data_IF_285042045172
#
_entry.id   IF_285042045172
#
_cell.length_a   1.000
_cell.length_b   1.000
_cell.length_c   1.000
_cell.angle_alpha   90.00
_cell.angle_beta   90.00
_cell.angle_gamma   90.00
#
_symmetry.space_group_name_H-M   'P 1'
#
loop_
_entity.id
_entity.type
_entity.pdbx_description
1 polymer ?
2 polymer ?
3 non-polymer ?
4 water ?
#
# COMPACT_ATOMS: atom_id res chain seq x y z
N UNK A 1 0.92 17.09 -8.89
CA UNK A 1 2.15 17.46 -8.17
C UNK A 1 3.06 16.24 -8.01
N UNK A 2 4.25 16.47 -7.47
CA UNK A 2 5.20 15.39 -7.23
C UNK A 2 5.29 15.20 -5.72
N UNK A 3 5.05 13.97 -5.27
CA UNK A 3 5.05 13.67 -3.85
C UNK A 3 6.17 12.71 -3.44
N UNK A 4 6.98 13.16 -2.48
CA UNK A 4 8.08 12.36 -1.96
C UNK A 4 7.51 11.41 -0.91
N UNK A 5 8.28 10.40 -0.53
CA UNK A 5 7.76 9.43 0.41
C UNK A 5 8.35 9.38 1.82
N UNK A 6 8.91 10.49 2.30
CA UNK A 6 9.49 10.52 3.64
C UNK A 6 8.38 10.46 4.67
N UNK A 7 7.18 10.85 4.27
CA UNK A 7 6.03 10.81 5.16
C UNK A 7 4.94 10.07 4.40
N UNK A 8 3.92 9.61 5.11
CA UNK A 8 2.83 8.92 4.43
C UNK A 8 2.18 9.89 3.43
N UNK A 9 1.92 9.42 2.20
CA UNK A 9 1.30 10.28 1.19
C UNK A 9 -0.20 10.47 1.37
N UNK A 10 -0.55 11.35 2.31
CA UNK A 10 -1.95 11.64 2.59
C UNK A 10 -2.40 12.88 1.83
N UNK A 11 -3.63 12.85 1.34
CA UNK A 11 -4.18 13.98 0.60
C UNK A 11 -5.62 14.15 1.03
N UNK A 12 -6.19 15.30 0.70
CA UNK A 12 -7.57 15.56 1.05
C UNK A 12 -8.43 15.11 -0.11
N UNK A 13 -9.56 14.49 0.21
CA UNK A 13 -10.49 14.05 -0.81
C UNK A 13 -11.87 14.56 -0.42
N UNK A 14 -12.73 14.73 -1.41
CA UNK A 14 -14.09 15.18 -1.17
C UNK A 14 -14.97 14.08 -1.73
N UNK A 15 -15.92 13.62 -0.92
CA UNK A 15 -16.82 12.57 -1.35
C UNK A 15 -18.15 12.73 -0.63
N UNK A 16 -19.24 12.55 -1.37
CA UNK A 16 -20.56 12.70 -0.78
C UNK A 16 -20.70 14.05 -0.10
N UNK A 17 -20.01 15.06 -0.64
CA UNK A 17 -20.07 16.40 -0.08
C UNK A 17 -19.23 16.62 1.17
N UNK A 18 -18.43 15.63 1.53
CA UNK A 18 -17.58 15.70 2.72
C UNK A 18 -16.09 15.68 2.40
N UNK A 19 -15.29 16.23 3.30
CA UNK A 19 -13.84 16.26 3.13
C UNK A 19 -13.21 15.23 4.06
N UNK A 20 -12.22 14.52 3.54
CA UNK A 20 -11.53 13.52 4.34
C UNK A 20 -10.08 13.44 3.92
N UNK A 21 -9.29 12.77 4.76
CA UNK A 21 -7.87 12.59 4.51
C UNK A 21 -7.69 11.13 4.10
N UNK A 22 -6.93 10.90 3.03
CA UNK A 22 -6.72 9.54 2.56
C UNK A 22 -5.29 9.28 2.11
N UNK A 23 -4.91 8.01 2.16
CA UNK A 23 -3.58 7.57 1.80
C UNK A 23 -3.50 7.04 0.37
N UNK A 24 -2.62 7.64 -0.44
CA UNK A 24 -2.42 7.21 -1.82
C UNK A 24 -1.64 5.90 -1.69
N UNK A 25 -2.30 4.80 -2.04
CA UNK A 25 -1.74 3.47 -1.84
C UNK A 25 -1.57 2.62 -3.11
N UNK A 26 -0.34 2.56 -3.62
CA UNK A 26 -0.07 1.77 -4.82
C UNK A 26 -0.12 0.27 -4.52
N UNK A 27 -0.17 -0.07 -3.24
CA UNK A 27 -0.23 -1.48 -2.84
C UNK A 27 -1.64 -1.99 -2.59
N UNK A 28 -2.63 -1.25 -3.06
CA UNK A 28 -4.02 -1.64 -2.90
C UNK A 28 -4.71 -1.61 -4.26
N UNK A 29 -5.39 -2.70 -4.61
CA UNK A 29 -6.10 -2.76 -5.88
C UNK A 29 -7.32 -1.85 -5.83
N UNK A 30 -7.98 -1.81 -4.68
CA UNK A 30 -9.18 -1.00 -4.53
C UNK A 30 -9.09 0.12 -3.51
N UNK A 31 -10.13 0.94 -3.49
CA UNK A 31 -10.23 2.07 -2.59
C UNK A 31 -11.16 1.67 -1.45
N UNK A 32 -10.67 1.83 -0.22
CA UNK A 32 -11.43 1.47 0.96
C UNK A 32 -11.42 2.64 1.93
N UNK A 33 -12.61 3.08 2.31
CA UNK A 33 -12.76 4.20 3.23
C UNK A 33 -13.35 3.72 4.55
N UNK A 34 -13.12 4.49 5.60
CA UNK A 34 -13.64 4.18 6.92
C UNK A 34 -15.16 4.22 6.85
N UNK A 35 -15.82 3.46 7.73
CA UNK A 35 -17.27 3.41 7.75
C UNK A 35 -17.89 4.80 7.75
N UNK A 36 -18.77 5.04 6.77
CA UNK A 36 -19.44 6.32 6.61
C UNK A 36 -20.70 6.07 5.79
N UNK A 37 -21.61 7.02 5.77
CA UNK A 37 -22.82 6.82 4.98
C UNK A 37 -22.62 7.34 3.57
N UNK A 38 -23.11 6.58 2.60
CA UNK A 38 -23.01 6.96 1.20
C UNK A 38 -24.32 6.66 0.51
N UNK A 39 -24.77 7.58 -0.37
CA UNK A 39 -26.03 7.37 -1.10
C UNK A 39 -25.98 6.16 -2.02
N UNK A 40 -27.13 5.54 -2.25
CA UNK A 40 -27.19 4.40 -3.14
C UNK A 40 -27.19 3.04 -2.47
N UNK A 41 -27.33 2.00 -3.29
CA UNK A 41 -27.35 0.63 -2.81
C UNK A 41 -25.91 0.12 -2.73
N UNK A 42 -25.64 -0.72 -1.75
CA UNK A 42 -24.31 -1.29 -1.57
C UNK A 42 -24.40 -2.81 -1.49
N UNK A 43 -23.36 -3.49 -1.97
CA UNK A 43 -23.33 -4.94 -1.94
C UNK A 43 -22.24 -5.41 -0.98
N UNK A 44 -22.53 -6.43 -0.17
CA UNK A 44 -21.52 -6.93 0.78
C UNK A 44 -20.37 -7.57 0.02
N UNK A 45 -19.15 -7.29 0.46
CA UNK A 45 -17.96 -7.86 -0.17
C UNK A 45 -16.94 -8.12 0.92
N UNK A 46 -15.87 -8.82 0.57
CA UNK A 46 -14.80 -9.09 1.51
C UNK A 46 -13.49 -8.82 0.81
N UNK A 47 -12.58 -8.14 1.50
CA UNK A 47 -11.26 -7.86 0.94
C UNK A 47 -10.22 -8.32 1.95
N UNK A 48 -9.04 -8.65 1.45
CA UNK A 48 -7.99 -9.12 2.34
C UNK A 48 -6.73 -8.28 2.31
N UNK A 49 -5.89 -8.50 3.32
CA UNK A 49 -4.64 -7.78 3.43
C UNK A 49 -3.75 -8.49 4.41
N UNK A 50 -2.76 -7.79 4.95
CA UNK A 50 -1.80 -8.37 5.88
C UNK A 50 -2.32 -9.19 7.07
N UNK A 51 -3.33 -8.68 7.77
CA UNK A 51 -3.85 -9.41 8.92
C UNK A 51 -5.14 -10.17 8.70
N UNK A 52 -5.35 -10.62 7.46
CA UNK A 52 -6.56 -11.36 7.12
C UNK A 52 -7.57 -10.57 6.30
N UNK A 53 -8.82 -11.02 6.32
CA UNK A 53 -9.89 -10.38 5.56
C UNK A 53 -10.87 -9.63 6.44
N UNK A 54 -11.59 -8.69 5.83
CA UNK A 54 -12.62 -7.94 6.53
C UNK A 54 -13.83 -7.84 5.62
N UNK A 55 -14.97 -7.51 6.20
CA UNK A 55 -16.20 -7.38 5.43
C UNK A 55 -16.42 -5.91 5.12
N UNK A 56 -16.69 -5.60 3.86
CA UNK A 56 -16.93 -4.21 3.47
C UNK A 56 -18.20 -4.04 2.63
N UNK A 57 -18.62 -2.79 2.48
CA UNK A 57 -19.79 -2.44 1.68
C UNK A 57 -19.25 -1.89 0.37
N UNK A 58 -19.77 -2.37 -0.75
CA UNK A 58 -19.31 -1.87 -2.04
C UNK A 58 -20.30 -0.92 -2.72
N UNK A 59 -19.84 0.29 -3.02
CA UNK A 59 -20.65 1.28 -3.73
C UNK A 59 -20.00 1.50 -5.09
N UNK A 60 -20.80 1.53 -6.14
CA UNK A 60 -20.27 1.73 -7.49
C UNK A 60 -20.49 3.14 -8.03
N UNK A 61 -19.70 3.50 -9.03
CA UNK A 61 -19.77 4.82 -9.67
C UNK A 61 -19.97 5.98 -8.71
N UNK A 62 -19.05 6.11 -7.76
CA UNK A 62 -19.09 7.17 -6.78
C UNK A 62 -18.07 8.25 -7.16
N UNK A 63 -18.52 9.51 -7.28
CA UNK A 63 -17.59 10.59 -7.63
C UNK A 63 -16.68 10.92 -6.45
N UNK A 64 -15.38 11.02 -6.71
CA UNK A 64 -14.43 11.33 -5.66
C UNK A 64 -13.43 12.35 -6.18
N UNK A 65 -13.24 13.43 -5.44
CA UNK A 65 -12.29 14.44 -5.86
C UNK A 65 -11.03 14.24 -5.04
N UNK A 66 -9.93 13.98 -5.73
CA UNK A 66 -8.66 13.73 -5.07
C UNK A 66 -7.68 14.84 -5.38
N UNK A 67 -7.41 15.68 -4.39
CA UNK A 67 -6.46 16.76 -4.59
C UNK A 67 -6.88 17.61 -5.79
N UNK A 68 -8.18 17.82 -5.94
CA UNK A 68 -8.67 18.63 -7.04
C UNK A 68 -8.95 17.86 -8.32
N UNK A 69 -8.42 16.65 -8.43
CA UNK A 69 -8.65 15.85 -9.62
C UNK A 69 -9.88 14.97 -9.44
N UNK A 70 -10.70 14.89 -10.49
CA UNK A 70 -11.93 14.11 -10.46
C UNK A 70 -11.79 12.66 -10.88
N UNK A 71 -12.49 11.80 -10.15
CA UNK A 71 -12.52 10.38 -10.42
C UNK A 71 -13.92 9.90 -10.10
N UNK A 72 -14.36 8.86 -10.80
CA UNK A 72 -15.67 8.27 -10.56
C UNK A 72 -15.47 6.76 -10.65
N UNK A 73 -15.61 6.08 -9.52
CA UNK A 73 -15.42 4.64 -9.54
C UNK A 73 -15.96 3.93 -8.32
N UNK A 74 -15.51 2.69 -8.14
CA UNK A 74 -15.94 1.87 -7.02
C UNK A 74 -15.24 2.27 -5.72
N UNK A 75 -16.04 2.41 -4.67
CA UNK A 75 -15.54 2.78 -3.35
C UNK A 75 -16.03 1.76 -2.33
N UNK A 76 -15.10 1.18 -1.58
CA UNK A 76 -15.43 0.18 -0.57
C UNK A 76 -15.45 0.87 0.79
N UNK A 77 -16.45 0.55 1.60
CA UNK A 77 -16.57 1.15 2.92
C UNK A 77 -16.59 0.07 4.00
N UNK A 78 -15.73 0.23 5.00
CA UNK A 78 -15.68 -0.75 6.06
C UNK A 78 -14.71 -0.39 7.17
N UNK A 79 -14.42 -1.33 8.08
CA UNK A 79 -13.50 -1.13 9.20
C UNK A 79 -12.02 -1.14 8.84
N UNK A 80 -11.62 -0.27 7.92
CA UNK A 80 -10.22 -0.17 7.53
C UNK A 80 -9.51 0.75 8.53
N UNK A 81 -8.24 0.46 8.86
CA UNK A 81 -7.52 1.32 9.81
C UNK A 81 -7.32 2.76 9.34
N UNK A 82 -7.37 2.97 8.02
CA UNK A 82 -7.18 4.29 7.44
C UNK A 82 -7.83 4.39 6.05
N UNK A 83 -8.16 5.61 5.63
CA UNK A 83 -8.76 5.80 4.31
C UNK A 83 -7.68 5.52 3.27
N UNK A 84 -8.01 4.65 2.33
CA UNK A 84 -7.08 4.25 1.28
C UNK A 84 -7.61 4.51 -0.12
N UNK A 85 -6.80 5.18 -0.94
CA UNK A 85 -7.17 5.42 -2.33
C UNK A 85 -6.33 4.38 -3.06
N UNK A 86 -6.99 3.44 -3.73
CA UNK A 86 -6.28 2.39 -4.44
C UNK A 86 -6.07 2.64 -5.92
N UNK A 87 -5.45 1.68 -6.59
CA UNK A 87 -5.15 1.79 -8.02
C UNK A 87 -6.36 2.06 -8.91
N UNK A 88 -7.53 1.57 -8.52
CA UNK A 88 -8.70 1.79 -9.36
C UNK A 88 -8.98 3.29 -9.58
N UNK A 89 -8.66 4.12 -8.59
CA UNK A 89 -8.88 5.55 -8.75
C UNK A 89 -7.59 6.28 -9.10
N UNK A 90 -6.46 5.74 -8.66
CA UNK A 90 -5.16 6.36 -8.94
C UNK A 90 -4.92 6.41 -10.45
N UNK A 91 -5.36 5.38 -11.16
CA UNK A 91 -5.19 5.35 -12.60
C UNK A 91 -6.08 6.41 -13.25
N UNK A 92 -7.23 6.69 -12.64
CA UNK A 92 -8.15 7.68 -13.19
C UNK A 92 -7.61 9.10 -13.15
N UNK A 93 -6.78 9.40 -12.16
CA UNK A 93 -6.21 10.74 -12.06
C UNK A 93 -4.82 10.80 -12.69
N UNK A 94 -4.46 9.74 -13.41
CA UNK A 94 -3.17 9.68 -14.09
C UNK A 94 -1.95 9.62 -13.20
N UNK A 95 -2.06 8.95 -12.06
CA UNK A 95 -0.96 8.84 -11.12
C UNK A 95 0.05 7.77 -11.54
N UNK A 96 1.34 8.05 -11.35
CA UNK A 96 2.39 7.08 -11.68
C UNK A 96 3.49 7.11 -10.63
N UNK A 97 4.30 6.06 -10.62
CA UNK A 97 5.44 5.97 -9.72
C UNK A 97 6.64 6.30 -10.57
N UNK A 98 7.54 7.11 -10.04
CA UNK A 98 8.71 7.51 -10.80
C UNK A 98 10.01 7.49 -10.01
N UNK A 99 11.07 7.06 -10.67
CA UNK A 99 12.40 7.02 -10.07
C UNK A 99 13.39 6.64 -11.18
N UNK B 1 12.76 5.12 -14.12
CA UNK B 1 11.65 4.72 -15.03
C UNK B 1 10.32 5.24 -14.51
N UNK B 2 9.28 5.10 -15.33
CA UNK B 2 7.94 5.53 -14.96
C UNK B 2 7.03 4.32 -14.97
N UNK B 3 6.36 4.08 -13.85
CA UNK B 3 5.49 2.92 -13.74
C UNK B 3 4.03 3.31 -13.62
N UNK B 4 3.21 2.78 -14.53
CA UNK B 4 1.78 3.06 -14.51
C UNK B 4 1.14 2.10 -13.51
N UNK B 5 -0.09 2.40 -13.09
CA UNK B 5 -0.74 1.58 -12.08
C UNK B 5 -1.92 0.75 -12.58
N UNK B 6 -1.92 0.40 -13.86
CA UNK B 6 -2.98 -0.42 -14.44
C UNK B 6 -2.95 -1.82 -13.82
N UNK B 7 -1.75 -2.27 -13.47
CA UNK B 7 -1.54 -3.57 -12.86
C UNK B 7 -0.72 -3.32 -11.60
N UNK B 8 -0.57 -4.34 -10.76
CA UNK B 8 0.21 -4.18 -9.54
C UNK B 8 1.64 -3.83 -9.92
N UNK B 9 2.22 -2.80 -9.28
CA UNK B 9 3.59 -2.36 -9.55
C UNK B 9 4.64 -3.30 -8.96
N UNK B 10 4.88 -4.42 -9.65
CA UNK B 10 5.85 -5.40 -9.21
C UNK B 10 7.16 -5.22 -9.96
N UNK B 11 8.27 -5.29 -9.24
CA UNK B 11 9.59 -5.15 -9.85
C UNK B 11 10.49 -6.21 -9.25
N UNK B 12 11.65 -6.41 -9.87
CA UNK B 12 12.60 -7.39 -9.38
C UNK B 12 13.53 -6.73 -8.38
N UNK B 13 13.80 -7.43 -7.30
CA UNK B 13 14.71 -6.92 -6.28
C UNK B 13 15.69 -8.03 -5.94
N UNK B 14 16.84 -7.64 -5.42
CA UNK B 14 17.87 -8.59 -5.03
C UNK B 14 18.13 -8.43 -3.54
N UNK B 15 18.04 -9.53 -2.80
CA UNK B 15 18.28 -9.51 -1.36
C UNK B 15 18.81 -10.87 -0.93
N UNK B 16 19.82 -10.86 -0.07
CA UNK B 16 20.40 -12.11 0.39
C UNK B 16 20.82 -12.98 -0.77
N UNK B 17 21.26 -12.34 -1.85
CA UNK B 17 21.70 -13.07 -3.03
C UNK B 17 20.59 -13.55 -3.95
N UNK B 18 19.37 -13.61 -3.45
CA UNK B 18 18.24 -14.07 -4.25
C UNK B 18 17.51 -12.96 -4.99
N UNK B 19 16.96 -13.29 -6.16
CA UNK B 19 16.19 -12.32 -6.93
C UNK B 19 14.73 -12.65 -6.66
N UNK B 20 13.94 -11.64 -6.33
CA UNK B 20 12.53 -11.84 -6.03
C UNK B 20 11.67 -10.77 -6.67
N UNK B 21 10.38 -11.03 -6.75
CA UNK B 21 9.44 -10.06 -7.30
C UNK B 21 8.80 -9.37 -6.11
N UNK B 22 8.78 -8.05 -6.14
CA UNK B 22 8.21 -7.27 -5.05
C UNK B 22 7.32 -6.13 -5.52
N UNK B 23 6.37 -5.78 -4.66
CA UNK B 23 5.39 -4.74 -4.91
C UNK B 23 5.87 -3.38 -4.38
N UNK B 24 5.89 -2.38 -5.25
CA UNK B 24 6.28 -1.02 -4.86
C UNK B 24 5.04 -0.50 -4.13
N UNK B 25 5.16 -0.37 -2.81
CA UNK B 25 4.02 0.00 -1.97
C UNK B 25 4.11 1.31 -1.18
N UNK B 26 3.52 2.38 -1.71
CA UNK B 26 3.52 3.67 -1.03
C UNK B 26 2.63 3.63 0.21
N UNK B 27 1.86 2.55 0.34
CA UNK B 27 0.97 2.40 1.48
C UNK B 27 1.56 1.57 2.61
N UNK B 28 2.86 1.29 2.53
CA UNK B 28 3.53 0.52 3.57
C UNK B 28 4.69 1.33 4.15
N UNK B 29 4.71 1.50 5.48
CA UNK B 29 5.79 2.26 6.11
C UNK B 29 7.09 1.47 6.02
N UNK B 30 6.96 0.15 6.17
CA UNK B 30 8.10 -0.76 6.15
C UNK B 30 8.09 -1.76 5.00
N UNK B 31 9.24 -2.38 4.79
CA UNK B 31 9.42 -3.38 3.75
C UNK B 31 9.20 -4.75 4.41
N UNK B 32 8.28 -5.54 3.85
CA UNK B 32 7.98 -6.85 4.41
C UNK B 32 8.13 -7.93 3.36
N UNK B 33 9.01 -8.90 3.63
CA UNK B 33 9.26 -9.98 2.69
C UNK B 33 8.70 -11.31 3.16
N UNK B 34 8.37 -12.17 2.20
CA UNK B 34 7.85 -13.49 2.52
C UNK B 34 8.89 -14.25 3.34
N UNK B 35 8.43 -15.23 4.11
CA UNK B 35 9.30 -16.03 4.96
C UNK B 35 10.53 -16.55 4.20
N UNK B 36 11.70 -16.28 4.76
CA UNK B 36 12.95 -16.72 4.16
C UNK B 36 14.00 -16.80 5.25
N UNK B 37 14.93 -17.75 5.12
CA UNK B 37 15.98 -17.95 6.10
C UNK B 37 17.19 -17.03 5.99
N UNK B 38 17.03 -15.79 6.44
CA UNK B 38 18.12 -14.83 6.41
C UNK B 38 19.02 -14.99 7.62
N UNK B 39 20.34 -14.96 7.41
CA UNK B 39 21.25 -15.10 8.54
C UNK B 39 21.32 -13.75 9.24
N UNK B 40 21.75 -13.75 10.49
CA UNK B 40 21.86 -12.50 11.21
C UNK B 40 20.94 -12.41 12.41
N UNK B 41 21.18 -11.39 13.23
CA UNK B 41 20.38 -11.17 14.42
C UNK B 41 19.13 -10.40 13.98
N UNK B 42 18.04 -10.64 14.68
CA UNK B 42 16.79 -9.97 14.37
C UNK B 42 16.03 -9.70 15.66
N UNK B 43 15.04 -8.82 15.58
CA UNK B 43 14.22 -8.48 16.74
C UNK B 43 12.76 -8.76 16.39
N UNK B 44 11.94 -9.13 17.39
CA UNK B 44 10.53 -9.41 17.10
C UNK B 44 9.77 -8.11 16.88
N UNK B 45 8.75 -8.16 16.04
CA UNK B 45 7.94 -6.98 15.76
C UNK B 45 6.55 -7.37 15.27
N UNK B 46 5.58 -6.50 15.53
CA UNK B 46 4.21 -6.70 15.09
C UNK B 46 3.89 -5.58 14.11
N UNK B 47 3.33 -5.92 12.96
CA UNK B 47 2.96 -4.89 12.01
C UNK B 47 1.49 -5.07 11.71
N UNK B 48 0.79 -3.95 11.56
CA UNK B 48 -0.63 -4.02 11.30
C UNK B 48 -0.99 -3.80 9.86
N UNK B 49 -2.13 -4.35 9.48
CA UNK B 49 -2.62 -4.20 8.12
C UNK B 49 -4.13 -4.19 8.17
N UNK B 50 -4.74 -4.49 7.03
CA UNK B 50 -6.18 -4.58 6.94
C UNK B 50 -6.45 -5.95 7.56
N UNK B 51 -7.37 -5.99 8.51
CA UNK B 51 -7.68 -7.26 9.14
C UNK B 51 -7.05 -7.43 10.51
N UNK B 52 -5.79 -7.01 10.65
CA UNK B 52 -5.13 -7.17 11.94
C UNK B 52 -3.61 -7.08 11.91
N UNK B 53 -2.97 -7.69 12.90
CA UNK B 53 -1.52 -7.67 13.01
C UNK B 53 -0.92 -9.05 12.83
N UNK B 54 0.34 -9.09 12.41
CA UNK B 54 1.05 -10.35 12.27
C UNK B 54 2.43 -10.15 12.88
N UNK B 55 3.04 -11.24 13.32
CA UNK B 55 4.37 -11.17 13.91
C UNK B 55 5.40 -11.36 12.81
N UNK B 56 6.46 -10.56 12.85
CA UNK B 56 7.54 -10.63 11.86
C UNK B 56 8.91 -10.50 12.52
N UNK B 57 9.95 -10.86 11.78
CA UNK B 57 11.31 -10.75 12.28
C UNK B 57 11.94 -9.53 11.63
N UNK B 58 12.53 -8.67 12.44
CA UNK B 58 13.16 -7.46 11.94
C UNK B 58 14.68 -7.56 11.82
N UNK B 59 15.19 -7.31 10.62
CA UNK B 59 16.63 -7.33 10.37
C UNK B 59 17.05 -5.92 9.94
N UNK B 60 18.15 -5.42 10.49
CA UNK B 60 18.61 -4.09 10.14
C UNK B 60 19.79 -4.10 9.18
N UNK B 61 19.95 -3.00 8.46
CA UNK B 61 21.04 -2.82 7.52
C UNK B 61 21.23 -3.99 6.55
N UNK B 62 20.18 -4.32 5.82
CA UNK B 62 20.24 -5.39 4.85
C UNK B 62 20.30 -4.73 3.48
N UNK B 63 21.31 -5.07 2.67
CA UNK B 63 21.42 -4.47 1.33
C UNK B 63 20.32 -5.01 0.42
N UNK B 64 19.63 -4.11 -0.27
CA UNK B 64 18.57 -4.51 -1.18
C UNK B 64 18.71 -3.71 -2.47
N UNK B 65 18.73 -4.41 -3.60
CA UNK B 65 18.83 -3.75 -4.89
C UNK B 65 17.47 -3.79 -5.58
N UNK B 66 16.96 -2.62 -5.95
CA UNK B 66 15.66 -2.50 -6.59
C UNK B 66 15.81 -1.94 -8.00
N UNK B 67 15.60 -2.79 -8.99
CA UNK B 67 15.73 -2.38 -10.39
C UNK B 67 17.09 -1.75 -10.62
N UNK B 68 18.14 -2.41 -10.14
CA UNK B 68 19.47 -1.87 -10.32
C UNK B 68 19.78 -0.66 -9.45
N UNK B 69 18.88 -0.34 -8.53
CA UNK B 69 19.09 0.79 -7.63
C UNK B 69 19.43 0.24 -6.25
N UNK B 70 20.61 0.58 -5.76
CA UNK B 70 21.05 0.09 -4.47
C UNK B 70 20.49 0.85 -3.28
N UNK B 71 20.07 0.08 -2.28
CA UNK B 71 19.53 0.63 -1.06
C UNK B 71 19.95 -0.29 0.08
N UNK B 72 19.75 0.16 1.30
CA UNK B 72 20.10 -0.63 2.47
C UNK B 72 19.28 -0.13 3.64
N UNK B 73 18.73 -1.05 4.42
CA UNK B 73 17.93 -0.64 5.55
C UNK B 73 17.24 -1.81 6.21
N UNK B 74 16.17 -1.50 6.92
CA UNK B 74 15.40 -2.51 7.64
C UNK B 74 14.47 -3.31 6.75
N UNK B 75 14.50 -4.62 6.94
CA UNK B 75 13.64 -5.53 6.19
C UNK B 75 12.94 -6.42 7.20
N UNK B 76 11.62 -6.55 7.07
CA UNK B 76 10.84 -7.39 7.97
C UNK B 76 10.50 -8.69 7.23
N UNK B 77 10.59 -9.81 7.93
CA UNK B 77 10.28 -11.11 7.33
C UNK B 77 9.17 -11.81 8.09
N UNK B 78 8.16 -12.28 7.35
CA UNK B 78 7.05 -12.95 7.98
C UNK B 78 6.07 -13.54 6.99
N UNK B 79 4.94 -14.08 7.47
CA UNK B 79 3.92 -14.69 6.62
C UNK B 79 3.06 -13.71 5.81
N UNK B 80 3.67 -13.06 4.83
CA UNK B 80 2.94 -12.14 3.96
C UNK B 80 2.74 -12.86 2.64
N UNK B 81 1.60 -12.64 1.96
CA UNK B 81 1.35 -13.30 0.68
C UNK B 81 2.16 -12.72 -0.47
N UNK B 82 2.71 -11.53 -0.27
CA UNK B 82 3.48 -10.89 -1.33
C UNK B 82 4.64 -10.09 -0.75
N UNK B 83 5.72 -9.98 -1.52
CA UNK B 83 6.87 -9.19 -1.08
C UNK B 83 6.49 -7.72 -1.25
N UNK B 84 6.75 -6.95 -0.21
CA UNK B 84 6.38 -5.54 -0.18
C UNK B 84 7.56 -4.61 0.05
N UNK B 85 7.72 -3.63 -0.84
CA UNK B 85 8.79 -2.64 -0.69
C UNK B 85 8.10 -1.40 -0.16
N UNK B 86 8.41 -1.04 1.08
CA UNK B 86 7.79 0.12 1.70
C UNK B 86 8.56 1.43 1.53
N UNK B 87 8.02 2.49 2.11
CA UNK B 87 8.63 3.81 2.01
C UNK B 87 10.06 3.92 2.53
N UNK B 88 10.44 3.10 3.51
CA UNK B 88 11.79 3.16 4.06
C UNK B 88 12.85 2.94 2.97
N UNK B 89 12.52 2.13 1.98
CA UNK B 89 13.44 1.87 0.88
C UNK B 89 13.14 2.71 -0.36
N UNK B 90 11.86 3.01 -0.59
CA UNK B 90 11.44 3.81 -1.74
C UNK B 90 12.07 5.20 -1.74
N UNK B 91 12.19 5.80 -0.56
CA UNK B 91 12.79 7.13 -0.45
C UNK B 91 14.28 7.05 -0.83
N UNK B 92 14.90 5.91 -0.55
CA UNK B 92 16.30 5.74 -0.86
C UNK B 92 16.61 5.71 -2.35
N UNK B 93 15.65 5.29 -3.18
CA UNK B 93 15.90 5.25 -4.61
C UNK B 93 15.29 6.43 -5.37
N UNK B 94 14.92 7.46 -4.62
CA UNK B 94 14.34 8.66 -5.21
C UNK B 94 12.98 8.47 -5.85
N UNK B 95 12.21 7.52 -5.34
CA UNK B 95 10.88 7.26 -5.89
C UNK B 95 9.84 8.29 -5.44
N UNK B 96 9.02 8.75 -6.38
CA UNK B 96 7.96 9.71 -6.08
C UNK B 96 6.66 9.32 -6.77
N UNK B 97 5.56 9.90 -6.28
CA UNK B 97 4.23 9.69 -6.86
C UNK B 97 3.95 10.98 -7.64
N UNK B 98 3.49 10.86 -8.88
CA UNK B 98 3.22 12.04 -9.69
C UNK B 98 1.89 12.00 -10.43
N UNK B 99 1.17 13.12 -10.40
CA UNK B 99 -0.12 13.23 -11.09
C UNK B 99 -0.60 14.68 -11.24
N UNK C 2 -10.38 -7.82 -3.53
CA UNK C 2 -8.94 -7.76 -3.93
C UNK C 2 -8.03 -7.66 -2.72
N UNK C 3 -6.75 -7.42 -2.97
CA UNK C 3 -5.80 -7.33 -1.88
C UNK C 3 -5.35 -5.89 -1.62
N UNK C 4 -5.48 -5.50 -0.37
CA UNK C 4 -5.13 -4.16 0.07
C UNK C 4 -3.95 -4.27 1.02
N UNK C 5 -2.76 -4.01 0.50
CA UNK C 5 -1.57 -4.16 1.32
C UNK C 5 -1.07 -2.95 2.08
N UNK C 6 -1.95 -2.38 2.88
CA UNK C 6 -1.56 -1.27 3.72
C UNK C 6 -0.73 -1.90 4.84
N UNK C 7 0.36 -1.26 5.22
CA UNK C 7 1.18 -1.79 6.30
C UNK C 7 1.53 -0.69 7.29
N UNK C 8 1.14 -0.91 8.53
CA UNK C 8 1.39 0.03 9.61
C UNK C 8 2.66 -0.39 10.33
N UNK C 9 3.71 0.42 10.19
CA UNK C 9 4.99 0.13 10.82
C UNK C 9 5.05 0.18 12.34
N UNK C 10 3.93 0.49 12.99
CA UNK C 10 3.90 0.55 14.45
C UNK C 10 4.10 -0.86 15.00
X LIG D 1 -9.23 16.88 -13.91
X LIG D 1 -8.57 15.69 -13.56
X LIG D 1 -8.57 17.74 -14.67
X LIG D 1 -10.60 17.23 -13.36
X LIG E 1 -20.36 17.22 -5.40
X LIG E 1 -19.68 18.47 -5.57
X LIG E 1 -21.44 17.00 -6.15
X LIG E 1 -19.92 16.21 -4.35
#
# INVERSE_FOLDING_TARGET
>A
PQITLWKRPLVTIRIGGQLKEALLNTGADDTVLEEMNLPGKWKPKMIGGIGGFIKVRQYDQIPVEICGHKAIGTVLVGPTPVNIIGRNLLTQIGCTLNF
>B
PQITLWKRPLVTIRIGGQLKEALLNTGADDTVLEEMNLPGKWKPKMIGGIGGFIKVRQYDQIPVEICGHKAIGTVLVGPTPVNIIGRNLLTQIGCTLNF
>C
GAETFYVDGA
>D hetero
1 ACT C O OXT CH3
>E hetero
1 ACT C O OXT CH3
#
